data_IF_870592906458
#
_entry.id   IF_870592906458
#
_cell.length_a   1.000
_cell.length_b   1.000
_cell.length_c   1.000
_cell.angle_alpha   90.00
_cell.angle_beta   90.00
_cell.angle_gamma   90.00
#
_symmetry.space_group_name_H-M   'P 1'
#
loop_
_entity.id
_entity.type
_entity.pdbx_description
1 polymer ?
#
# COMPACT_ATOMS: atom_id res chain seq x y z
N UNK A 1 -5.15 -66.56 38.31
CA UNK A 1 -4.66 -65.44 38.85
C UNK A 1 -4.67 -64.78 37.49
N UNK A 2 -5.78 -63.97 36.86
CA UNK A 2 -5.79 -63.18 35.94
C UNK A 2 -4.90 -62.19 35.74
N UNK A 3 -3.87 -62.10 35.05
CA UNK A 3 -2.66 -60.90 34.71
C UNK A 3 -3.41 -60.06 34.24
N UNK A 4 -4.02 -58.53 34.12
CA UNK A 4 -4.52 -57.63 33.54
C UNK A 4 -3.56 -57.04 32.86
N UNK A 5 -3.35 -56.92 31.63
CA UNK A 5 -2.34 -56.42 30.80
C UNK A 5 -3.03 -54.86 30.21
N UNK A 6 -2.18 -54.07 31.09
CA UNK A 6 -2.16 -52.36 30.45
C UNK A 6 -1.99 -51.89 29.48
N UNK A 7 -2.64 -51.57 28.22
CA UNK A 7 -2.34 -51.42 27.59
C UNK A 7 -2.13 -49.72 27.35
N UNK A 8 -1.10 -49.09 27.30
CA UNK A 8 -0.61 -47.78 27.45
C UNK A 8 -1.17 -47.17 26.08
N UNK A 9 -2.24 -46.59 25.81
CA UNK A 9 -2.79 -45.73 24.84
C UNK A 9 -1.88 -44.55 24.74
N UNK A 10 -0.45 -44.18 23.84
CA UNK A 10 -0.40 -42.78 23.32
C UNK A 10 -0.55 -42.69 22.20
N UNK A 11 -1.89 -41.64 23.00
CA UNK A 11 -2.34 -40.53 21.96
C UNK A 11 -1.01 -39.56 22.19
N UNK A 12 -0.89 -39.68 21.01
CA UNK A 12 0.32 -38.60 20.06
C UNK A 12 -0.59 -37.37 19.51
N UNK A 13 -0.82 -36.37 20.78
CA UNK A 13 -1.18 -34.84 20.09
C UNK A 13 -0.49 -34.61 18.87
N UNK A 14 -0.82 -35.06 17.88
CA UNK A 14 -0.23 -33.92 16.46
C UNK A 14 -1.07 -32.89 16.70
N UNK A 15 -0.40 -31.69 17.24
CA UNK A 15 -0.72 -30.58 17.10
C UNK A 15 -0.11 -29.82 15.47
N UNK A 16 -0.95 -29.88 15.19
CA UNK A 16 -1.52 -29.37 13.65
C UNK A 16 -1.39 -28.13 14.04
N UNK A 17 0.16 -27.12 13.77
CA UNK A 17 0.47 -25.85 13.89
C UNK A 17 -0.02 -25.48 12.49
N UNK A 18 -1.41 -25.18 11.92
CA UNK A 18 -2.22 -24.86 11.19
C UNK A 18 -1.33 -23.15 11.01
N UNK A 19 -0.16 -23.63 10.55
CA UNK A 19 0.35 -21.99 9.85
C UNK A 19 -0.66 -21.72 8.96
N UNK A 20 -1.34 -20.46 9.85
CA UNK A 20 -2.41 -19.75 9.17
C UNK A 20 -1.34 -18.76 8.06
N UNK A 21 -1.07 -19.23 6.62
CA UNK A 21 -0.07 -18.58 6.30
C UNK A 21 -0.86 -16.59 6.43
N UNK A 22 0.51 -15.86 6.67
CA UNK A 22 -0.20 -14.83 6.78
C UNK A 22 -0.11 -13.97 6.14
N UNK A 23 -1.41 -13.78 5.33
CA UNK A 23 -1.87 -13.40 4.16
C UNK A 23 -0.98 -11.42 4.00
N UNK A 24 0.14 -12.07 2.86
CA UNK A 24 0.59 -10.63 2.69
C UNK A 24 0.93 -9.85 1.37
N UNK A 25 1.36 -9.39 1.20
CA UNK A 25 1.02 -8.73 -0.42
C UNK A 25 2.04 -9.15 -1.50
N UNK A 26 2.82 -10.25 -1.47
CA UNK A 26 3.53 -11.42 -1.87
C UNK A 26 2.42 -12.30 -2.76
N UNK A 27 1.18 -12.49 -2.57
CA UNK A 27 0.30 -13.41 -2.90
C UNK A 27 0.08 -12.67 -4.12
N UNK A 28 -0.17 -11.14 -4.63
CA UNK A 28 -0.73 -10.73 -5.30
C UNK A 28 0.11 -10.46 -7.11
N UNK A 29 -0.50 -10.14 -7.90
CA UNK A 29 -0.12 -10.05 -8.91
C UNK A 29 -0.59 -8.50 -10.07
N UNK A 30 -0.32 -8.04 -10.15
CA UNK A 30 -0.39 -6.98 -10.46
C UNK A 30 0.03 -6.31 -12.32
N UNK A 31 -0.15 -5.41 -13.06
CA UNK A 31 0.57 -4.72 -14.55
C UNK A 31 1.36 -4.28 -14.44
N UNK A 32 2.60 -4.66 -14.88
CA UNK A 32 3.38 -3.37 -15.61
C UNK A 32 2.70 -2.49 -16.68
N UNK A 33 3.78 -1.60 -17.32
CA UNK A 33 3.50 -0.44 -17.76
C UNK A 33 3.02 -1.11 -19.33
N UNK A 34 3.36 -1.98 -19.88
CA UNK A 34 3.38 -2.96 -21.05
C UNK A 34 1.86 -3.78 -20.69
N UNK A 35 1.64 -3.49 -19.59
CA UNK A 35 0.27 -4.88 -19.12
C UNK A 35 0.77 -6.33 -18.98
N UNK A 36 2.19 -6.57 -18.83
CA UNK A 36 2.60 -7.67 -18.32
C UNK A 36 2.74 -8.22 -17.10
N UNK A 37 2.07 -9.48 -16.36
CA UNK A 37 1.75 -9.70 -14.74
C UNK A 37 3.45 -9.43 -14.61
N UNK A 38 3.19 -9.04 -13.42
CA UNK A 38 4.03 -9.08 -12.36
C UNK A 38 3.82 -9.41 -10.93
N UNK A 39 4.72 -9.86 -10.26
CA UNK A 39 4.10 -11.01 -8.82
C UNK A 39 4.65 -10.09 -7.73
N UNK A 40 4.14 -9.44 -6.73
CA UNK A 40 4.64 -8.95 -5.85
C UNK A 40 5.63 -9.66 -4.78
N UNK A 41 5.85 -10.67 -5.22
CA UNK A 41 7.03 -11.95 -4.58
C UNK A 41 8.15 -11.32 -5.42
N UNK A 42 7.99 -10.97 -6.06
CA UNK A 42 9.65 -10.28 -6.83
C UNK A 42 10.38 -9.04 -5.77
N UNK A 43 9.53 -8.37 -4.54
CA UNK A 43 10.15 -7.39 -3.90
C UNK A 43 10.27 -8.04 -2.57
N UNK A 44 10.12 -9.66 -2.59
CA UNK A 44 10.11 -9.73 -1.34
C UNK A 44 12.06 -9.85 -0.71
N UNK A 45 11.63 -9.32 0.44
CA UNK A 45 12.71 -8.60 1.59
C UNK A 45 13.05 -7.25 1.47
N UNK A 46 12.05 -6.54 0.75
CA UNK A 46 12.34 -5.37 0.59
C UNK A 46 11.19 -4.22 1.47
N UNK A 47 11.45 -2.96 1.66
CA UNK A 47 10.28 -2.61 2.55
C UNK A 47 9.55 -1.49 1.25
N UNK A 48 8.40 -1.99 1.24
CA UNK A 48 7.85 -1.17 0.14
C UNK A 48 6.67 0.15 0.58
N UNK A 49 6.86 1.17 -0.42
CA UNK A 49 5.91 1.92 -0.20
C UNK A 49 4.45 2.12 -1.81
N UNK A 50 3.39 1.50 -1.58
CA UNK A 50 2.33 1.38 -2.02
C UNK A 50 1.84 2.39 -2.37
N UNK A 51 1.52 3.28 -3.30
CA UNK A 51 1.20 4.66 -4.09
C UNK A 51 0.07 4.29 -5.01
N UNK A 52 -1.21 4.97 -4.85
CA UNK A 52 -1.96 5.87 -5.55
C UNK A 52 -1.87 6.85 -6.04
N UNK A 53 -1.24 7.20 -7.62
CA UNK A 53 -0.81 8.08 -7.85
C UNK A 53 -2.10 9.27 -9.07
N UNK A 54 -1.52 10.09 -9.48
CA UNK A 54 -2.57 11.15 -10.32
C UNK A 54 -1.33 12.30 -11.36
N UNK A 55 -1.38 12.72 -12.13
CA UNK A 55 -0.57 13.62 -12.76
C UNK A 55 -1.53 14.61 -12.28
N UNK A 56 -2.67 15.18 -12.24
CA UNK A 56 -3.43 16.24 -12.42
C UNK A 56 -3.88 16.29 -11.15
N UNK A 57 -3.22 16.28 -10.35
CA UNK A 57 -3.88 16.15 -8.89
C UNK A 57 -3.06 17.60 -8.20
N UNK A 58 -3.35 18.02 -6.62
CA UNK A 58 -2.70 19.29 -6.17
C UNK A 58 -2.28 18.32 -5.48
N UNK A 59 -1.69 17.09 -4.98
CA UNK A 59 -1.11 16.28 -4.60
C UNK A 59 0.68 15.78 -5.35
N UNK A 60 0.20 16.20 -6.56
CA UNK A 60 1.09 15.71 -7.81
C UNK A 60 2.61 16.19 -7.78
N UNK A 61 2.69 17.28 -6.59
CA UNK A 61 4.26 17.56 -6.23
C UNK A 61 4.87 16.70 -5.16
N UNK A 62 4.34 15.81 -4.86
CA UNK A 62 4.80 14.79 -3.60
C UNK A 62 5.69 13.54 -4.77
N UNK A 63 5.85 13.56 -5.70
CA UNK A 63 6.47 12.74 -6.41
C UNK A 63 7.83 13.14 -6.51
N UNK A 64 8.05 14.86 -5.97
CA UNK A 64 9.54 14.61 -5.88
C UNK A 64 9.78 14.35 -4.06
N UNK A 65 9.20 14.43 -3.72
CA UNK A 65 9.38 14.04 -2.30
C UNK A 65 9.87 11.77 -2.28
N UNK A 66 8.80 11.29 -3.18
CA UNK A 66 8.48 10.14 -3.39
C UNK A 66 9.78 9.62 -4.13
N UNK A 67 10.54 10.68 -5.08
CA UNK A 67 11.68 10.15 -5.76
C UNK A 67 12.52 10.40 -4.42
N UNK A 68 13.01 11.10 -3.83
CA UNK A 68 14.23 11.64 -2.84
C UNK A 68 14.17 10.79 -2.05
N UNK A 69 13.20 9.55 -1.04
CA UNK A 69 13.01 8.90 -0.45
C UNK A 69 13.28 7.59 -1.14
N UNK A 70 12.69 7.00 -2.59
CA UNK A 70 13.61 6.06 -3.43
C UNK A 70 15.06 6.33 -3.29
N UNK A 71 15.66 7.32 -4.09
CA UNK A 71 16.80 7.40 -3.93
C UNK A 71 17.64 7.65 -2.96
N UNK A 72 17.75 8.14 -1.74
CA UNK A 72 17.60 7.52 -0.46
C UNK A 72 17.76 6.28 0.18
N UNK A 73 17.24 5.63 -0.12
CA UNK A 73 16.54 4.44 0.72
C UNK A 73 16.95 2.78 -0.12
N UNK A 74 16.62 3.05 -1.92
CA UNK A 74 16.83 1.97 -2.34
C UNK A 74 17.85 0.97 -1.81
N UNK A 75 19.25 1.81 -1.64
CA UNK A 75 20.37 1.16 -1.82
C UNK A 75 20.16 0.17 -0.31
N UNK A 76 19.17 0.51 0.53
CA UNK A 76 19.02 -0.06 2.14
C UNK A 76 17.70 -1.14 1.33
N UNK A 77 17.04 -0.98 0.86
CA UNK A 77 16.52 -1.93 -0.29
C UNK A 77 14.97 -1.75 0.10
N UNK A 78 14.79 0.00 -0.03
CA UNK A 78 12.99 0.30 -0.12
C UNK A 78 12.43 0.66 -1.52
N UNK A 79 11.68 0.06 -1.63
CA UNK A 79 11.25 0.44 -3.56
C UNK A 79 9.84 1.12 -3.04
N UNK A 80 9.35 2.52 -4.24
CA UNK A 80 8.23 3.20 -4.03
C UNK A 80 7.55 1.94 -5.85
N UNK A 81 6.05 1.87 -5.56
CA UNK A 81 5.49 0.76 -5.84
C UNK A 81 4.77 2.04 -6.89
N UNK A 82 4.41 2.82 -7.91
CA UNK A 82 3.49 3.38 -8.32
C UNK A 82 2.54 3.11 -9.01
N UNK A 83 1.29 3.16 -8.94
CA UNK A 83 -0.22 2.54 -9.21
C UNK A 83 -0.95 4.20 -10.04
N UNK A 84 -0.64 4.92 -11.11
CA UNK A 84 -1.74 5.66 -11.36
C UNK A 84 -3.28 5.32 -11.50
N UNK A 85 -4.18 6.35 -10.68
CA UNK A 85 -5.26 6.07 -10.17
C UNK A 85 -6.18 6.92 -11.29
N UNK A 86 -7.02 6.54 -11.98
CA UNK A 86 -8.14 7.80 -12.62
C UNK A 86 -9.40 7.78 -11.66
N UNK A 87 -9.57 7.30 -11.05
CA UNK A 87 -11.03 7.43 -10.06
C UNK A 87 -11.54 8.78 -9.20
N UNK A 88 -10.10 9.77 -8.89
CA UNK A 88 -10.37 10.67 -8.08
C UNK A 88 -10.30 11.87 -8.89
N UNK A 89 -11.45 12.59 -9.78
CA UNK A 89 -11.94 13.50 -10.79
C UNK A 89 -11.30 13.76 -11.78
N UNK A 90 -11.02 12.22 -12.52
CA UNK A 90 -10.16 11.77 -13.92
C UNK A 90 -8.40 12.37 -13.89
N UNK A 91 -7.96 12.52 -13.09
CA UNK A 91 -6.74 13.21 -12.42
C UNK A 91 -5.92 12.30 -13.67
N UNK A 92 -5.78 11.56 -13.68
CA UNK A 92 -5.50 9.99 -14.43
C UNK A 92 -5.62 9.53 -15.61
N UNK A 93 -5.92 11.10 -16.47
CA UNK A 93 -6.80 10.47 -17.78
C UNK A 93 -5.76 10.01 -19.00
N UNK A 94 -4.53 10.28 -19.06
CA UNK A 94 -4.03 9.70 -20.15
C UNK A 94 -3.48 7.96 -20.32
N UNK A 95 -3.26 7.87 -21.56
CA UNK A 95 -2.09 6.58 -21.52
C UNK A 95 -1.10 6.28 -20.60
N UNK A 96 -0.40 4.69 -20.14
CA UNK A 96 0.65 4.75 -19.42
C UNK A 96 1.46 5.95 -19.62
N UNK A 97 1.99 5.29 -21.38
CA UNK A 97 3.06 6.39 -21.59
C UNK A 97 3.00 7.95 -21.63
N UNK A 98 1.96 8.14 -21.50
CA UNK A 98 1.83 9.73 -21.59
C UNK A 98 1.90 10.41 -19.56
N UNK A 99 1.17 9.24 -18.95
CA UNK A 99 1.65 9.30 -17.77
C UNK A 99 3.35 8.79 -17.08
N UNK A 100 3.36 8.22 -17.73
CA UNK A 100 5.26 7.50 -17.52
C UNK A 100 6.12 8.97 -17.98
N UNK A 101 6.18 9.03 -19.09
CA UNK A 101 6.62 10.66 -19.36
C UNK A 101 6.58 11.69 -18.94
N UNK A 102 5.57 12.10 -18.17
CA UNK A 102 5.37 13.37 -17.45
C UNK A 102 5.84 12.89 -15.91
N UNK A 103 5.93 12.19 -15.51
CA UNK A 103 6.39 11.78 -14.54
C UNK A 103 7.74 11.52 -14.63
N UNK A 104 8.48 10.57 -15.55
CA UNK A 104 10.21 10.74 -15.40
C UNK A 104 10.84 12.53 -15.90
N UNK A 105 9.85 13.49 -16.65
CA UNK A 105 10.26 14.21 -17.72
C UNK A 105 10.28 15.09 -16.12
N UNK A 106 9.09 15.58 -15.29
CA UNK A 106 9.03 16.58 -14.32
C UNK A 106 9.23 16.22 -13.04
N UNK A 107 9.31 14.99 -12.78
CA UNK A 107 9.84 14.50 -11.55
C UNK A 107 10.65 13.94 -11.45
N UNK A 108 11.30 12.97 -12.73
CA UNK A 108 12.80 12.58 -12.86
C UNK A 108 12.51 10.72 -11.94
N UNK A 109 10.87 10.61 -11.70
CA UNK A 109 10.96 9.12 -11.44
C UNK A 109 11.99 8.21 -11.78
N UNK A 110 12.62 7.15 -10.91
CA UNK A 110 12.80 6.03 -11.56
C UNK A 110 12.38 5.04 -10.24
N UNK A 111 11.62 4.96 -9.99
CA UNK A 111 11.03 3.61 -9.09
C UNK A 111 10.16 3.05 -10.24
N UNK A 112 9.59 1.70 -9.86
CA UNK A 112 8.34 1.28 -10.62
C UNK A 112 7.45 1.71 -10.63
N UNK A 113 7.01 2.19 -12.07
CA UNK A 113 5.69 2.77 -12.52
C UNK A 113 4.71 1.48 -12.94
N UNK A 114 3.74 1.82 -12.40
CA UNK A 114 2.65 0.34 -13.03
C UNK A 114 1.54 0.17 -13.51
N UNK A 115 0.54 0.06 -14.36
CA UNK A 115 -0.53 0.00 -15.22
C UNK A 115 -1.50 0.54 -14.17
N UNK A 116 -2.39 1.68 -14.93
CA UNK A 116 -3.13 2.30 -13.86
C UNK A 116 -4.35 0.97 -13.46
N UNK A 117 -4.45 1.45 -12.44
CA UNK A 117 -5.06 0.31 -10.87
C UNK A 117 -6.45 1.38 -10.81
N UNK A 118 -7.61 0.33 -10.04
CA UNK A 118 -8.68 0.41 -9.44
C UNK A 118 -8.66 0.56 -8.20
N UNK A 119 -9.03 1.45 -7.46
CA UNK A 119 -8.64 1.01 -5.77
C UNK A 119 -10.22 1.04 -4.71
N UNK A 120 -11.02 1.57 -6.01
CA UNK A 120 -12.77 1.11 -4.91
C UNK A 120 -13.48 1.01 -5.88
N UNK A 121 -14.70 0.22 -5.43
CA UNK A 121 -15.91 -0.26 -5.97
C UNK A 121 -15.55 -1.44 -5.83
N UNK A 122 -16.84 -1.72 -7.38
CA UNK A 122 -16.86 -3.42 -8.05
C UNK A 122 -16.15 -4.00 -8.42
N UNK A 123 -14.86 -3.25 -9.50
CA UNK A 123 -13.71 -3.69 -10.24
C UNK A 123 -12.58 -3.23 -9.65
N UNK A 124 -12.19 -2.85 -8.05
CA UNK A 124 -11.21 -2.91 -7.35
C UNK A 124 -9.76 -3.80 -7.76
N UNK A 125 -8.89 -3.44 -7.67
CA UNK A 125 -7.76 -4.52 -7.76
C UNK A 125 -7.67 -5.25 -6.06
N UNK A 126 -7.59 -6.71 -6.15
CA UNK A 126 -7.92 -7.17 -4.92
C UNK A 126 -6.36 -6.50 -4.13
N UNK A 127 -5.28 -6.48 -4.63
CA UNK A 127 -4.52 -5.61 -3.48
C UNK A 127 -4.98 -4.54 -3.14
N UNK A 128 -5.23 -3.94 -3.65
CA UNK A 128 -6.17 -3.00 -2.99
C UNK A 128 -7.44 -2.88 -1.95
N UNK A 129 -8.35 -4.11 -1.70
CA UNK A 129 -9.03 -4.80 -1.09
C UNK A 129 -8.08 -5.40 0.06
N UNK A 130 -7.35 -5.59 -0.25
CA UNK A 130 -5.98 -6.42 1.16
C UNK A 130 -5.63 -5.13 1.89
N UNK A 131 -5.14 -4.15 0.83
CA UNK A 131 -4.19 -2.97 1.80
C UNK A 131 -5.21 -2.33 2.60
N UNK A 132 -6.62 -1.61 2.19
CA UNK A 132 -7.70 -1.44 2.97
C UNK A 132 -8.09 -2.16 4.24
N UNK A 133 -8.00 -3.23 3.97
CA UNK A 133 -8.38 -3.72 5.51
C UNK A 133 -7.80 -4.30 6.22
N UNK A 134 -6.01 -4.30 5.93
CA UNK A 134 -5.04 -4.12 6.90
C UNK A 134 -5.06 -3.12 7.52
N UNK A 135 -5.14 -1.91 7.16
CA UNK A 135 -4.72 -0.36 7.35
C UNK A 135 -5.69 0.43 6.73
N UNK A 136 -6.95 0.25 7.57
CA UNK A 136 -8.50 1.04 7.52
C UNK A 136 -8.30 2.57 7.19
N UNK A 137 -8.84 3.10 7.03
CA UNK A 137 -8.57 4.59 6.77
C UNK A 137 -9.06 5.07 8.36
N UNK A 138 -8.33 6.07 8.96
CA UNK A 138 -8.52 6.40 10.38
C UNK A 138 -9.11 7.99 10.65
N UNK A 139 -9.09 8.86 9.24
CA UNK A 139 -9.42 9.48 9.68
C UNK A 139 -8.27 10.99 8.80
N UNK A 140 -8.30 12.00 8.56
CA UNK A 140 -7.55 13.25 8.19
C UNK A 140 -7.10 13.68 9.71
N UNK A 141 -5.34 13.79 9.21
CA UNK A 141 -4.99 14.64 10.03
C UNK A 141 -5.62 16.40 10.25
N UNK A 142 -6.31 16.37 11.71
CA UNK A 142 -6.79 17.93 11.39
C UNK A 142 -6.05 19.13 11.90
N UNK A 143 -5.24 18.50 12.64
CA UNK A 143 -4.03 19.43 13.30
C UNK A 143 -3.44 20.19 11.66
N UNK A 144 -3.58 19.76 10.67
CA UNK A 144 -2.95 20.34 9.54
C UNK A 144 -4.04 21.21 9.15
N UNK A 145 -4.01 22.20 8.44
CA UNK A 145 -4.66 22.90 6.93
C UNK A 145 -5.31 22.33 6.26
N UNK A 146 -4.45 21.59 5.71
CA UNK A 146 -5.12 20.74 4.03
C UNK A 146 -5.28 19.59 4.81
N UNK A 147 -5.14 18.63 6.04
CA UNK A 147 -5.82 17.77 6.32
C UNK A 147 -7.34 18.27 7.23
N UNK A 148 -7.61 19.09 7.83
CA UNK A 148 -8.51 19.75 8.15
C UNK A 148 -9.50 20.04 6.92
N UNK A 149 -9.35 21.01 6.18
CA UNK A 149 -9.87 21.48 4.58
C UNK A 149 -10.40 19.80 4.18
N UNK A 150 -10.16 18.74 4.24
CA UNK A 150 -10.54 17.64 3.36
C UNK A 150 -11.32 16.96 4.57
N UNK A 151 -11.12 16.83 5.99
CA UNK A 151 -12.30 16.40 6.49
C UNK A 151 -13.58 17.12 6.32
N UNK A 152 -13.55 18.54 6.16
CA UNK A 152 -14.59 19.19 6.10
C UNK A 152 -15.17 18.98 5.01
N UNK A 153 -14.57 18.86 4.12
CA UNK A 153 -15.17 18.82 2.52
C UNK A 153 -15.52 17.50 2.32
N UNK A 154 -15.04 16.35 3.25
CA UNK A 154 -15.60 14.88 2.99
C UNK A 154 -16.77 14.54 3.94
N UNK A 155 -16.65 15.31 5.28
CA UNK A 155 -17.60 15.39 5.94
C UNK A 155 -19.30 15.86 5.70
N UNK A 156 -19.37 16.61 4.72
CA UNK A 156 -20.13 17.77 4.33
C UNK A 156 -20.63 17.05 3.19
N UNK A 157 -20.37 15.97 2.53
CA UNK A 157 -21.19 14.90 1.76
C UNK A 157 -21.09 13.77 2.33
N UNK A 158 -20.36 13.38 3.34
CA UNK A 158 -21.24 12.10 4.01
C UNK A 158 -20.67 11.80 5.36
N UNK A 159 -21.19 12.43 6.23
CA UNK A 159 -21.23 12.69 8.06
C UNK A 159 -20.44 11.39 8.34
N UNK A 160 -20.57 9.80 7.92
CA UNK A 160 -19.92 8.63 8.10
C UNK A 160 -18.97 8.56 7.27
N UNK A 161 -18.13 9.41 6.71
CA UNK A 161 -17.14 8.70 5.95
C UNK A 161 -15.64 8.23 6.22
N UNK A 162 -15.76 8.96 7.75
CA UNK A 162 -14.84 8.00 7.97
C UNK A 162 -14.48 6.75 8.95
N UNK A 163 -16.01 6.21 8.77
CA UNK A 163 -16.15 4.57 8.97
C UNK A 163 -16.04 4.10 7.61
N UNK A 164 -16.52 4.46 6.66
CA UNK A 164 -15.38 3.90 5.35
C UNK A 164 -13.72 3.46 4.84
N UNK A 165 -13.57 2.19 5.18
CA UNK A 165 -12.09 2.14 5.34
C UNK A 165 -11.66 2.79 3.53
N UNK A 166 -12.51 2.86 2.38
CA UNK A 166 -12.26 2.57 1.06
C UNK A 166 -10.84 4.18 1.37
N UNK A 167 -9.87 4.11 0.02
CA UNK A 167 -9.77 5.14 -0.17
C UNK A 167 -10.06 6.84 -0.74
N UNK A 168 -10.03 7.84 -0.27
CA UNK A 168 -10.25 8.70 0.00
C UNK A 168 -9.76 9.64 -1.37
N UNK A 169 -8.59 10.09 -1.54
CA UNK A 169 -8.37 10.42 -2.29
C UNK A 169 -6.56 10.32 -3.27
N UNK A 170 -6.11 10.56 -4.55
CA UNK A 170 -5.16 10.09 -5.08
C UNK A 170 -3.67 10.59 -3.88
N UNK A 171 -2.62 9.98 -3.70
CA UNK A 171 -1.47 9.45 -2.93
C UNK A 171 -1.39 9.34 -1.65
N UNK A 172 -2.28 8.51 -1.14
CA UNK A 172 -2.66 7.54 -0.32
C UNK A 172 -1.61 6.43 -0.69
N UNK A 173 -0.86 6.21 0.92
CA UNK A 173 0.44 5.27 0.92
C UNK A 173 0.21 4.24 1.98
N UNK A 174 0.65 2.95 1.53
CA UNK A 174 0.75 2.01 2.46
C UNK A 174 2.17 1.55 2.31
N UNK A 175 2.68 1.48 3.81
CA UNK A 175 4.05 0.67 4.21
C UNK A 175 4.04 -0.47 4.60
N UNK A 176 4.89 -1.35 3.70
CA UNK A 176 4.82 -2.84 3.96
C UNK A 176 6.51 -3.39 4.01
N UNK A 177 6.59 -3.95 5.35
CA UNK A 177 7.38 -4.85 6.06
C UNK A 177 8.38 -5.92 4.81
N UNK A 178 9.64 -5.75 5.50
CA UNK A 178 10.59 -6.91 4.45
C UNK A 178 9.38 -8.69 4.50
N UNK A 179 8.62 -8.65 5.63
CA UNK A 179 7.99 -10.09 5.16
C UNK A 179 6.50 -9.48 4.06
N UNK A 180 6.16 -8.71 3.88
CA UNK A 180 5.03 -8.09 3.19
C UNK A 180 3.42 -8.11 3.58
N UNK A 181 3.65 -7.80 5.05
CA UNK A 181 2.79 -7.37 5.94
C UNK A 181 2.71 -5.45 6.04
N UNK A 182 1.25 -5.36 5.34
CA UNK A 182 1.24 -3.76 5.91
C UNK A 182 1.25 -2.95 7.24
N UNK A 183 2.14 -2.35 7.37
CA UNK A 183 2.43 -1.61 8.27
C UNK A 183 1.74 -0.29 9.09
N UNK A 184 1.66 0.04 7.63
CA UNK A 184 0.97 1.67 7.75
C UNK A 184 0.40 1.88 7.01
N UNK A 185 -0.64 3.17 7.16
CA UNK A 185 -1.17 4.15 5.85
C UNK A 185 -0.95 5.48 6.29
N UNK A 186 -0.67 5.94 4.91
CA UNK A 186 -0.44 7.41 5.19
C UNK A 186 -1.43 8.04 4.18
N UNK A 187 -2.28 9.46 4.69
CA UNK A 187 -3.03 9.91 3.54
C UNK A 187 -2.98 11.09 2.96
N UNK A 188 -2.67 11.62 1.63
CA UNK A 188 -1.78 12.38 0.98
C UNK A 188 -2.07 14.02 1.90
N UNK A 189 -2.55 14.08 3.00
CA UNK A 189 -1.99 15.29 4.13
C UNK A 189 -1.76 15.04 4.89
N UNK A 190 -0.99 13.77 4.73
CA UNK A 190 -0.09 13.41 6.24
C UNK A 190 1.66 14.02 6.13
N UNK A 191 2.14 14.53 6.75
CA UNK A 191 3.53 15.37 6.35
C UNK A 191 4.55 13.95 5.66
N UNK A 192 5.19 14.62 4.67
CA UNK A 192 6.29 13.30 4.28
C UNK A 192 7.19 13.04 5.17
N UNK A 193 7.60 13.87 6.08
CA UNK A 193 8.42 13.61 7.20
C UNK A 193 8.10 12.34 8.04
N UNK A 194 6.79 12.37 8.44
CA UNK A 194 5.84 11.27 8.85
C UNK A 194 6.32 9.89 8.17
N UNK A 195 6.13 10.00 6.78
CA UNK A 195 6.31 8.52 5.53
C UNK A 195 7.51 8.48 6.04
N UNK A 196 8.49 9.61 5.88
CA UNK A 196 10.26 9.26 5.68
C UNK A 196 10.23 8.45 7.32
N UNK A 197 9.88 8.82 8.24
CA UNK A 197 10.11 7.82 9.74
C UNK A 197 9.31 6.64 9.73
N UNK A 198 8.38 6.48 9.27
CA UNK A 198 7.64 4.94 8.86
C UNK A 198 8.55 4.41 8.10
N UNK A 199 9.36 4.26 6.71
CA UNK A 199 10.54 4.04 6.24
C UNK A 199 11.25 3.70 6.79
N UNK A 200 12.18 4.82 7.53
CA UNK A 200 13.41 4.25 8.63
C UNK A 200 13.20 3.38 9.48
N UNK A 201 11.50 3.24 10.06
CA UNK A 201 11.36 2.24 11.42
C UNK A 201 11.41 0.82 10.40
N UNK A 202 11.03 0.87 9.34
CA UNK A 202 10.74 -0.25 8.48
C UNK A 202 11.89 -0.93 8.16
N UNK A 203 12.91 -0.10 7.63
CA UNK A 203 14.13 -0.84 6.89
C UNK A 203 14.81 -1.41 8.53
N UNK A 204 14.56 -1.05 9.61
CA UNK A 204 15.35 -1.50 10.67
C UNK A 204 14.95 -2.76 11.15
N UNK A 205 13.68 -2.69 10.88
CA UNK A 205 12.87 -4.39 11.50
C UNK A 205 13.58 -5.50 10.55
N UNK A 206 13.74 -6.62 11.49
CA UNK A 206 14.44 -7.93 10.85
C UNK A 206 13.58 -8.67 10.62
#
# INVERSE_FOLDING_TARGET
MKKKKIVLLFIALFFAVVSMAQKNVYKFEVKDGAGNPVKLKEYKGKVLLIVNTATKCGFTPQYEDLERLYATYQAQGFIVLDFPCNQFGGQASGAYNEIHSFCSDRFGITFPQFSKITVNGMDEAPLYTYLKKQAPFKGFDTTTDIGKFLDEKFRKDNPNYAKDPSIKWNFTKFLIDREGHVIDRFEPSDDMQKVETGIKAALLMK
#
